data_IF_786267396381
#
_entry.id   IF_786267396381
#
_cell.length_a   1.000
_cell.length_b   1.000
_cell.length_c   1.000
_cell.angle_alpha   90.00
_cell.angle_beta   90.00
_cell.angle_gamma   90.00
#
_symmetry.space_group_name_H-M   'P 1'
#
loop_
_entity.id
_entity.type
_entity.pdbx_description
1 polymer ?
#
# COMPACT_ATOMS: atom_id res chain seq x y z
N UNK A 1 -10.96 10.14 -3.77
CA UNK A 1 -9.84 8.92 -3.52
C UNK A 1 -10.07 8.30 -2.28
N UNK A 2 -10.75 7.96 -1.57
CA UNK A 2 -11.38 7.32 -0.37
C UNK A 2 -10.92 6.00 -0.48
N UNK A 3 -10.34 5.60 -1.57
CA UNK A 3 -9.74 4.10 -1.64
C UNK A 3 -8.48 3.60 -1.15
N UNK A 4 -7.79 4.84 -0.81
CA UNK A 4 -6.31 4.57 -0.33
C UNK A 4 -7.14 4.93 1.60
N UNK A 5 -7.68 5.01 2.09
CA UNK A 5 -8.67 4.78 3.28
C UNK A 5 -8.71 3.31 3.65
N UNK A 6 -9.71 3.50 2.46
CA UNK A 6 -10.16 2.02 2.77
C UNK A 6 -9.03 0.76 3.00
N UNK A 7 -7.91 0.84 1.77
CA UNK A 7 -7.18 -0.15 2.33
C UNK A 7 -6.11 0.20 2.90
N UNK A 8 -6.26 0.92 4.28
CA UNK A 8 -5.86 1.16 5.36
C UNK A 8 -6.64 0.32 6.65
N UNK A 9 -7.97 0.89 5.92
CA UNK A 9 -8.88 0.34 7.44
C UNK A 9 -9.33 -1.11 7.24
N UNK A 10 -9.09 -2.02 7.00
CA UNK A 10 -9.35 -3.53 6.65
C UNK A 10 -8.02 -4.03 6.90
N UNK A 11 -6.50 -3.41 7.04
CA UNK A 11 -5.35 -3.66 7.03
C UNK A 11 -4.97 -3.72 8.75
N UNK A 12 -3.82 -4.36 9.47
CA UNK A 12 -3.68 -4.48 10.18
C UNK A 12 -2.94 -2.90 10.76
N UNK A 13 -3.19 -2.00 10.41
CA UNK A 13 -2.38 -0.77 10.27
C UNK A 13 -3.33 -0.03 11.47
N UNK A 14 -2.70 0.69 12.35
CA UNK A 14 -3.47 1.56 13.49
C UNK A 14 -2.92 2.66 13.51
N UNK A 15 -3.89 3.97 13.19
CA UNK A 15 -3.29 5.47 12.69
C UNK A 15 -2.95 5.60 14.39
N UNK A 16 -1.81 6.46 13.58
CA UNK A 16 -0.80 7.42 15.02
C UNK A 16 -1.10 9.01 14.74
N UNK A 17 -1.85 9.43 15.26
CA UNK A 17 -3.04 10.81 15.40
C UNK A 17 -2.05 12.00 16.01
N UNK A 18 -0.87 11.18 16.91
CA UNK A 18 0.23 12.59 17.11
C UNK A 18 1.55 12.59 15.73
N UNK A 19 1.25 12.26 15.71
CA UNK A 19 2.59 12.47 14.13
C UNK A 19 1.86 12.57 12.77
N UNK A 20 0.46 12.51 12.52
CA UNK A 20 -0.67 12.64 11.49
C UNK A 20 -1.05 14.07 11.54
N UNK A 21 -1.19 14.80 10.73
CA UNK A 21 -2.09 16.27 9.58
C UNK A 21 -2.74 16.08 8.82
N UNK A 22 -3.21 16.98 8.75
CA UNK A 22 -4.09 16.85 7.26
C UNK A 22 -3.76 16.72 5.76
N UNK A 23 -2.54 16.80 5.80
CA UNK A 23 -2.18 16.26 4.68
C UNK A 23 -1.29 15.23 4.52
N UNK A 24 -1.19 14.28 5.64
CA UNK A 24 -0.01 13.82 5.78
C UNK A 24 -0.38 12.64 6.98
N UNK A 25 -0.61 11.31 6.75
CA UNK A 25 -1.65 10.24 7.67
C UNK A 25 -0.20 9.10 7.99
N UNK A 26 -0.20 9.04 9.12
CA UNK A 26 1.16 7.77 9.79
C UNK A 26 0.25 7.03 10.19
N UNK A 27 0.76 5.54 9.68
CA UNK A 27 0.10 4.54 9.85
C UNK A 27 1.29 3.68 10.72
N UNK A 28 0.76 2.78 11.98
CA UNK A 28 2.24 1.64 12.41
C UNK A 28 0.99 0.28 12.09
N UNK A 29 2.13 -0.57 11.66
CA UNK A 29 1.45 -1.74 11.42
C UNK A 29 0.90 -2.31 13.15
N UNK A 30 -0.17 -2.64 13.50
CA UNK A 30 -0.42 -3.17 14.68
C UNK A 30 0.84 -4.32 15.40
N UNK A 31 1.35 -4.40 16.53
CA UNK A 31 2.56 -4.92 16.90
C UNK A 31 2.16 -6.61 17.16
N UNK A 32 0.93 -6.74 16.98
CA UNK A 32 0.36 -8.50 17.20
C UNK A 32 0.50 -8.99 15.66
N UNK A 33 0.75 -8.16 14.26
CA UNK A 33 0.71 -8.55 13.44
C UNK A 33 1.99 -8.11 12.39
N UNK A 34 3.03 -7.48 13.04
CA UNK A 34 4.15 -6.91 12.41
C UNK A 34 5.02 -5.88 13.05
N UNK A 35 5.64 -5.40 12.09
CA UNK A 35 6.50 -3.95 12.78
C UNK A 35 6.45 -3.33 11.63
N UNK A 36 6.73 -2.28 11.96
CA UNK A 36 7.29 -0.94 10.55
C UNK A 36 5.77 -0.05 10.43
N UNK A 37 6.14 1.09 9.44
CA UNK A 37 5.31 2.06 9.39
C UNK A 37 4.50 2.16 7.74
N UNK A 38 3.29 2.99 7.52
CA UNK A 38 2.39 3.33 6.19
C UNK A 38 2.09 4.66 6.58
N UNK A 39 2.73 5.18 5.51
CA UNK A 39 2.56 6.49 5.05
C UNK A 39 1.35 7.27 4.41
N UNK A 40 0.32 8.00 4.17
CA UNK A 40 -0.01 8.61 3.39
C UNK A 40 0.37 10.20 3.39
N UNK A 41 0.77 10.58 2.18
CA UNK A 41 0.84 12.10 1.87
C UNK A 41 -0.27 12.58 0.80
N UNK A 42 -0.85 13.59 1.05
CA UNK A 42 -1.81 14.17 -0.21
C UNK A 42 -1.60 15.29 -0.41
N UNK A 43 -1.40 15.68 -1.87
CA UNK A 43 -1.24 16.56 -2.78
C UNK A 43 -2.28 17.06 -3.61
N UNK A 44 -2.71 18.72 -3.61
CA UNK A 44 -3.83 19.19 -4.53
C UNK A 44 -5.27 18.33 -4.44
N UNK A 45 -5.47 18.98 -3.38
CA UNK A 45 -6.88 18.39 -3.25
C UNK A 45 -6.89 16.88 -3.00
N UNK A 46 -6.06 16.37 -2.91
CA UNK A 46 -6.01 14.57 -2.74
C UNK A 46 -6.20 14.05 -4.27
N UNK A 47 -5.85 14.70 -5.34
CA UNK A 47 -5.14 14.56 -6.60
C UNK A 47 -3.78 13.41 -7.10
N UNK A 48 -3.17 13.89 -5.92
CA UNK A 48 -1.86 13.11 -5.85
C UNK A 48 -1.75 12.87 -4.16
N UNK A 49 -1.57 11.39 -4.72
CA UNK A 49 -0.94 10.71 -3.44
C UNK A 49 0.38 10.18 -3.60
N UNK A 50 1.29 10.09 -2.33
CA UNK A 50 2.35 9.73 -2.00
C UNK A 50 2.52 8.59 -0.98
N UNK A 51 2.49 7.29 -1.06
CA UNK A 51 2.21 6.40 -0.16
C UNK A 51 3.64 5.46 0.01
N UNK A 52 4.30 5.26 1.43
CA UNK A 52 5.24 4.96 1.72
C UNK A 52 4.98 3.69 2.58
N UNK A 53 5.27 2.29 1.98
CA UNK A 53 5.36 1.66 2.95
C UNK A 53 6.95 0.69 3.43
N UNK A 54 7.08 0.75 4.63
CA UNK A 54 8.32 0.17 5.31
C UNK A 54 7.87 -0.61 6.38
N UNK A 55 7.36 -2.05 6.40
CA UNK A 55 6.79 -2.51 7.49
C UNK A 55 7.10 -4.35 6.74
N UNK A 56 6.97 -4.76 8.32
CA UNK A 56 7.30 -6.51 8.16
C UNK A 56 6.49 -7.31 8.87
N UNK A 57 5.03 -7.82 8.02
CA UNK A 57 4.02 -8.76 8.69
C UNK A 57 4.98 -9.79 9.50
N UNK A 58 4.13 -10.16 10.01
CA UNK A 58 4.60 -11.98 10.60
C UNK A 58 2.89 -12.99 10.77
N UNK A 59 2.27 -12.24 9.47
CA UNK A 59 1.25 -13.19 8.96
C UNK A 59 1.20 -12.09 7.50
N UNK A 60 0.85 -13.62 6.81
CA UNK A 60 0.61 -13.57 5.42
C UNK A 60 -0.78 -12.26 5.51
N UNK A 61 -0.41 -11.24 4.55
CA UNK A 61 -1.89 -10.48 4.11
C UNK A 61 -1.87 -10.59 2.44
N UNK A 62 -3.30 -10.95 2.53
CA UNK A 62 -3.95 -11.01 1.66
C UNK A 62 -5.47 -10.10 1.25
N UNK A 63 -5.25 -9.52 0.34
CA UNK A 63 -6.35 -8.28 0.35
C UNK A 63 -6.53 -7.94 -0.97
N UNK A 64 -8.21 -7.75 -1.36
CA UNK A 64 -8.54 -7.02 -2.48
C UNK A 64 -9.48 -5.70 -2.07
N UNK A 65 -9.17 -4.94 -2.64
CA UNK A 65 -9.61 -3.95 -2.67
C UNK A 65 -10.34 -2.97 -3.81
N UNK A 66 -11.74 -3.01 -3.32
CA UNK A 66 -12.35 -1.72 -4.64
C UNK A 66 -12.32 -0.19 -4.96
N UNK A 67 -11.53 0.16 -5.85
CA UNK A 67 -11.82 1.36 -6.18
C UNK A 67 -12.85 2.00 -7.16
N UNK A 68 -13.29 3.47 -6.35
CA UNK A 68 -13.91 4.04 -7.33
C UNK A 68 -13.48 4.62 -8.63
N UNK A 69 -12.57 4.88 -8.58
CA UNK A 69 -11.99 5.56 -9.83
C UNK A 69 -10.83 4.78 -10.34
N UNK A 70 -10.11 5.21 -11.64
CA UNK A 70 -9.15 4.79 -12.39
C UNK A 70 -7.97 6.03 -12.25
N UNK A 71 -6.47 5.13 -11.83
CA UNK A 71 -5.61 5.88 -11.73
C UNK A 71 -4.24 5.73 -12.34
N UNK A 72 -3.45 6.59 -12.73
CA UNK A 72 -1.80 6.08 -13.00
C UNK A 72 -1.15 6.08 -11.55
N UNK A 73 -0.45 4.87 -11.70
CA UNK A 73 0.42 4.64 -10.30
C UNK A 73 2.00 4.42 -10.76
N UNK A 74 2.88 5.14 -10.09
CA UNK A 74 4.20 4.69 -10.06
C UNK A 74 4.61 4.35 -8.79
N UNK A 75 5.19 3.24 -9.01
CA UNK A 75 5.75 2.49 -7.63
C UNK A 75 7.34 2.15 -8.00
N UNK A 76 7.86 2.10 -6.99
CA UNK A 76 9.39 1.76 -6.50
C UNK A 76 9.40 0.88 -5.70
N UNK A 77 9.78 0.02 -5.57
CA UNK A 77 9.83 -1.34 -5.26
C UNK A 77 11.36 -1.69 -4.47
N UNK A 78 11.87 -1.35 -3.05
CA UNK A 78 13.09 -1.87 -2.41
C UNK A 78 13.25 -3.33 -2.13
N UNK A 79 12.19 -3.56 -2.09
CA UNK A 79 12.30 -4.87 -1.59
C UNK A 79 11.80 -5.92 -2.36
N UNK A 80 12.47 -7.21 -2.54
CA UNK A 80 11.66 -8.37 -3.55
C UNK A 80 10.30 -9.29 -2.93
N UNK A 81 9.27 -8.59 -2.21
CA UNK A 81 8.68 -9.84 -1.09
C UNK A 81 6.81 -9.57 -2.16
N UNK A 82 6.79 -9.15 -2.62
CA UNK A 82 5.67 -8.35 -2.81
C UNK A 82 5.12 -8.86 -4.29
N UNK A 83 3.80 -9.69 -4.20
CA UNK A 83 2.77 -9.99 -5.47
C UNK A 83 1.89 -8.73 -5.10
N UNK A 84 1.71 -8.55 -6.50
CA UNK A 84 0.57 -7.60 -6.99
C UNK A 84 0.02 -8.28 -8.10
N UNK A 85 -1.60 -8.30 -8.14
CA UNK A 85 -2.56 -8.46 -9.44
C UNK A 85 -2.83 -7.34 -9.97
N UNK A 86 -2.13 -6.70 -11.57
CA UNK A 86 -2.26 -5.51 -12.12
C UNK A 86 -3.24 -6.53 -13.20
N UNK A 87 -4.69 -5.44 -13.37
CA UNK A 87 -4.99 -5.41 -14.69
C UNK A 87 -5.67 -7.54 -14.92
N UNK A 88 -5.88 -8.28 -13.71
CA UNK A 88 -6.20 -9.56 -13.81
C UNK A 88 -5.17 -10.53 -13.58
N UNK A 89 -3.74 -9.91 -14.30
CA UNK A 89 -2.54 -10.58 -13.94
C UNK A 89 -1.68 -10.73 -12.50
N UNK A 90 -1.74 -11.96 -11.96
CA UNK A 90 -0.99 -11.94 -11.01
C UNK A 90 0.49 -11.35 -10.97
N UNK A 91 1.16 -10.50 -10.52
CA UNK A 91 2.72 -10.32 -10.94
C UNK A 91 3.17 -11.29 -9.52
N UNK A 92 3.90 -12.01 -9.82
CA UNK A 92 4.36 -13.14 -8.57
C UNK A 92 5.85 -12.80 -9.02
N UNK A 93 6.43 -12.16 -7.59
CA UNK A 93 8.14 -11.52 -7.72
C UNK A 93 8.24 -10.45 -8.22
N UNK A 94 7.58 -9.32 -7.63
CA UNK A 94 7.85 -8.09 -7.56
C UNK A 94 9.69 -7.87 -7.61
N UNK A 95 10.48 -7.55 -8.39
CA UNK A 95 11.73 -7.33 -8.16
C UNK A 95 11.95 -5.80 -7.63
N UNK A 96 12.94 -5.55 -7.21
CA UNK A 96 13.26 -4.33 -7.30
C UNK A 96 13.31 -3.58 -8.42
N UNK A 97 12.46 -2.57 -8.42
CA UNK A 97 12.59 -1.39 -9.48
C UNK A 97 11.62 -0.42 -9.57
N UNK A 98 10.94 -0.04 -10.69
CA UNK A 98 10.71 0.76 -10.56
C UNK A 98 9.37 0.58 -11.75
N UNK A 99 7.64 0.75 -11.78
CA UNK A 99 7.05 0.36 -12.15
C UNK A 99 5.85 1.23 -12.61
N UNK A 100 5.26 1.57 -13.32
CA UNK A 100 4.11 2.38 -14.22
C UNK A 100 3.27 1.74 -14.70
N UNK A 101 1.80 1.83 -14.21
CA UNK A 101 0.73 1.29 -14.90
C UNK A 101 -0.24 2.14 -14.82
N UNK A 102 -1.66 1.52 -15.42
CA UNK A 102 -2.85 2.41 -15.60
C UNK A 102 -3.65 1.56 -14.86
N UNK A 103 -4.55 1.45 -13.70
CA UNK A 103 -5.42 0.96 -13.04
C UNK A 103 -6.96 1.12 -13.74
N UNK A 104 -7.51 0.33 -14.59
CA UNK A 104 -8.70 0.57 -15.04
C UNK A 104 -9.63 -0.28 -14.93
N UNK A 105 -9.37 -1.51 -13.75
CA UNK A 105 -10.18 -2.24 -13.29
C UNK A 105 -11.42 -1.82 -12.20
N UNK A 106 -10.71 -1.08 -11.75
CA UNK A 106 -11.18 -0.53 -10.23
C UNK A 106 -11.32 -1.31 -9.39
N UNK A 107 -10.43 -2.43 -9.33
CA UNK A 107 -9.81 -2.97 -7.79
C UNK A 107 -8.86 -3.33 -7.99
N UNK A 108 -7.84 -3.33 -6.53
CA UNK A 108 -6.59 -3.79 -6.41
C UNK A 108 -6.17 -5.40 -5.51
N UNK A 109 -5.01 -6.02 -6.07
CA UNK A 109 -4.87 -7.31 -5.44
C UNK A 109 -3.43 -6.66 -4.59
N UNK A 110 -3.42 -7.14 -3.00
CA UNK A 110 -2.05 -6.86 -2.29
C UNK A 110 -1.81 -8.34 -1.96
N UNK A 111 -0.69 -8.65 -1.67
CA UNK A 111 -0.26 -9.75 -1.49
C UNK A 111 1.43 -9.38 -0.45
N UNK A 112 1.40 -9.50 0.79
CA UNK A 112 2.70 -9.65 1.47
C UNK A 112 2.86 -10.81 1.99
N UNK A 113 3.92 -11.71 2.03
CA UNK A 113 4.25 -12.55 2.15
C UNK A 113 4.91 -12.36 4.03
N UNK A 114 4.16 -13.47 4.78
CA UNK A 114 4.49 -13.55 6.05
C UNK A 114 6.46 -13.01 6.42
N UNK A 115 6.61 -12.18 7.34
CA UNK A 115 8.45 -12.33 7.86
C UNK A 115 9.18 -11.73 6.48
N UNK A 116 8.77 -11.67 5.71
CA UNK A 116 9.34 -10.30 4.50
C UNK A 116 9.40 -9.25 4.61
N UNK A 117 10.16 -8.49 4.30
CA UNK A 117 10.17 -6.78 4.21
C UNK A 117 9.16 -6.21 3.06
N UNK A 118 8.26 -5.49 3.63
CA UNK A 118 7.62 -4.75 2.27
C UNK A 118 8.01 -3.47 2.28
N UNK A 119 8.56 -2.66 1.00
CA UNK A 119 9.64 -1.31 1.16
C UNK A 119 9.28 -0.83 0.00
N UNK A 120 8.63 0.12 -0.27
CA UNK A 120 7.85 0.87 -1.76
C UNK A 120 7.79 1.95 -1.13
N UNK A 121 7.70 3.00 -2.17
CA UNK A 121 7.22 4.29 -2.30
C UNK A 121 6.39 4.02 -3.66
#
# INVERSE_FOLDING_TARGET
INYLTNLVHDAPFIPVPTLSTENKQIFQIDPNFGKGTFRILKFDSSLILILIADFTPNETIEKITEVSEKYLEISQFETESSSFKVGGRKLNNVEKGIYCYLNTEKKTYTYCEANKPVKFT
#
